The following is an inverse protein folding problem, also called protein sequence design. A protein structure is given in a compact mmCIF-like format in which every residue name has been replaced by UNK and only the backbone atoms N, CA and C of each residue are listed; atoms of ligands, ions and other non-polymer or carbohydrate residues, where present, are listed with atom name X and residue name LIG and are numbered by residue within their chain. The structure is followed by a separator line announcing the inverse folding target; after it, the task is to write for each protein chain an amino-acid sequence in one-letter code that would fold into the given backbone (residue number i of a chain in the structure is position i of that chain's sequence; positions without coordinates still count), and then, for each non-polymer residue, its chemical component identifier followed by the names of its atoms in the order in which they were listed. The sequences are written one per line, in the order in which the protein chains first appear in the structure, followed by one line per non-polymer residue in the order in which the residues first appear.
data_IF_143536307602
#
_entry.id   IF_143536307602
#
_cell.length_a   1.000
_cell.length_b   1.000
_cell.length_c   1.000
_cell.angle_alpha   90.00
_cell.angle_beta   90.00
_cell.angle_gamma   90.00
#
_symmetry.space_group_name_H-M   'P 1'
#
loop_
_entity.id
_entity.type
_entity.pdbx_description
1 polymer ?
#
# COMPACT_ATOMS: atom_id res chain seq x y z
N UNK A 1 8.68 18.06 -17.99
CA UNK A 1 7.82 16.99 -19.15
C UNK A 1 8.79 15.71 -18.59
N UNK A 2 8.09 14.69 -17.40
CA UNK A 2 8.57 13.70 -16.87
C UNK A 2 7.58 12.75 -16.61
N UNK A 3 7.16 12.23 -17.42
CA UNK A 3 6.31 10.57 -17.61
C UNK A 3 7.70 9.53 -16.90
N UNK A 4 6.99 9.92 -15.60
CA UNK A 4 7.22 9.11 -14.36
C UNK A 4 6.24 7.54 -14.83
N UNK A 5 6.98 6.23 -15.12
CA UNK A 5 6.52 5.34 -14.54
C UNK A 5 5.35 4.97 -14.61
N UNK A 6 4.76 3.83 -15.92
CA UNK A 6 4.44 3.54 -16.22
C UNK A 6 4.58 1.63 -16.06
N UNK A 7 5.53 1.52 -14.74
CA UNK A 7 5.57 0.15 -14.29
C UNK A 7 5.51 -0.03 -13.10
N UNK A 8 5.29 1.03 -11.55
CA UNK A 8 5.06 0.34 -10.36
C UNK A 8 3.99 -0.07 -10.56
N UNK A 9 3.06 -0.36 -11.07
CA UNK A 9 1.45 -1.08 -11.12
C UNK A 9 1.48 -2.11 -10.96
N UNK A 10 2.04 -2.65 -12.46
CA UNK A 10 2.60 -4.19 -13.00
C UNK A 10 3.27 -5.04 -11.82
N UNK A 11 4.14 -4.63 -11.13
CA UNK A 11 4.58 -4.94 -10.48
C UNK A 11 4.60 -5.01 -9.02
N UNK A 12 3.59 -4.25 -8.32
CA UNK A 12 2.41 -4.75 -7.13
C UNK A 12 1.69 -5.52 -7.35
N UNK A 13 0.91 -5.41 -8.61
CA UNK A 13 -0.23 -5.92 -9.30
C UNK A 13 0.57 -7.94 -9.49
N UNK A 14 1.93 -7.57 -10.30
CA UNK A 14 2.44 -8.75 -10.68
C UNK A 14 3.06 -9.46 -9.75
N UNK A 15 3.17 -8.69 -8.11
CA UNK A 15 3.50 -9.40 -7.33
C UNK A 15 2.47 -10.39 -6.31
N UNK A 16 1.49 -9.75 -6.49
CA UNK A 16 -0.09 -10.41 -5.85
C UNK A 16 -0.50 -11.27 -6.80
N UNK A 17 -0.60 -10.93 -8.45
CA UNK A 17 -0.88 -12.09 -9.62
C UNK A 17 -0.31 -13.23 -9.51
N UNK A 18 1.38 -13.11 -9.42
CA UNK A 18 2.80 -13.45 -9.51
C UNK A 18 2.25 -14.76 -8.15
N UNK A 19 1.51 -14.16 -6.95
CA UNK A 19 1.38 -14.97 -5.78
C UNK A 19 0.28 -15.41 -6.62
N UNK A 20 -0.74 -15.19 -7.15
CA UNK A 20 -1.80 -16.06 -7.64
C UNK A 20 -1.89 -17.01 -8.68
N UNK A 21 -0.91 -16.51 -9.67
CA UNK A 21 -0.62 -17.46 -10.73
C UNK A 21 0.52 -18.66 -9.85
N UNK A 22 1.42 -18.53 -8.90
CA UNK A 22 1.84 -19.46 -8.53
C UNK A 22 1.21 -20.10 -7.90
N UNK A 23 -0.07 -19.81 -6.78
CA UNK A 23 -1.02 -20.84 -6.28
C UNK A 23 -1.54 -21.66 -7.43
N UNK A 24 -1.89 -21.08 -8.75
CA UNK A 24 -2.54 -22.26 -10.25
C UNK A 24 -1.48 -22.72 -10.71
N UNK A 25 -0.10 -22.41 -10.37
CA UNK A 25 1.38 -23.45 -11.14
C UNK A 25 1.38 -25.09 -10.41
N UNK A 26 1.77 -25.40 -11.09
CA UNK A 26 2.49 -27.01 -11.00
C UNK A 26 3.04 -27.17 -9.79
N UNK A 27 3.47 -26.69 -8.44
CA UNK A 27 4.06 -27.25 -7.31
C UNK A 27 3.31 -27.55 -6.63
N UNK A 28 4.25 -28.72 -6.08
CA UNK A 28 3.63 -29.81 -4.88
C UNK A 28 2.36 -28.54 -4.31
N UNK A 29 1.35 -29.89 -4.05
CA UNK A 29 0.14 -29.05 -2.91
C UNK A 29 0.29 -28.46 -1.78
N UNK A 30 1.34 -29.19 -1.46
CA UNK A 30 1.91 -28.66 0.21
C UNK A 30 2.48 -26.79 0.10
N UNK A 31 3.06 -26.58 -1.04
CA UNK A 31 3.91 -25.42 -1.65
C UNK A 31 2.62 -24.59 -2.16
N UNK A 32 1.69 -24.93 -2.79
CA UNK A 32 0.37 -24.57 -2.98
C UNK A 32 -0.39 -23.29 -2.07
N UNK A 33 -0.51 -25.11 -1.14
CA UNK A 33 -0.87 -24.37 0.32
C UNK A 33 -0.53 -23.10 1.04
N UNK A 34 0.82 -23.18 1.46
CA UNK A 34 1.58 -22.49 1.84
C UNK A 34 1.53 -20.95 1.36
N UNK A 35 1.61 -20.91 0.07
CA UNK A 35 1.31 -19.55 -0.97
C UNK A 35 0.13 -18.94 -0.90
N UNK A 36 -0.92 -19.88 -1.01
CA UNK A 36 -2.21 -19.60 -0.31
C UNK A 36 -2.15 -18.78 1.00
N UNK A 37 -2.29 -19.54 1.68
CA UNK A 37 -1.98 -19.15 3.62
C UNK A 37 -1.31 -17.38 3.81
N UNK A 38 0.09 -17.55 3.07
CA UNK A 38 0.61 -16.16 2.78
C UNK A 38 0.17 -15.08 2.57
N UNK A 39 -0.37 -15.21 0.86
CA UNK A 39 -1.50 -14.85 0.48
C UNK A 39 -2.72 -14.08 1.25
N UNK A 40 -3.42 -15.34 1.37
CA UNK A 40 -4.64 -14.81 2.69
C UNK A 40 -4.00 -13.51 3.62
N UNK A 41 -2.92 -13.76 4.68
CA UNK A 41 -2.74 -13.32 5.62
C UNK A 41 -2.06 -11.72 5.23
N UNK A 42 -0.98 -11.71 4.20
CA UNK A 42 -0.66 -10.07 3.57
C UNK A 42 -2.09 -9.83 2.87
N UNK A 43 -3.08 -10.50 2.41
CA UNK A 43 -4.02 -9.34 2.47
C UNK A 43 -4.83 -8.92 3.48
N UNK A 44 -5.05 -9.79 4.39
CA UNK A 44 -5.64 -9.06 5.40
C UNK A 44 -4.48 -8.13 6.25
N UNK A 45 -3.66 -7.94 6.48
CA UNK A 45 -2.46 -7.26 7.34
C UNK A 45 -2.73 -5.63 5.92
N UNK A 46 -2.42 -6.28 4.84
CA UNK A 46 -2.48 -5.08 3.89
C UNK A 46 -4.12 -4.19 3.50
N UNK A 47 -5.01 -5.19 4.04
CA UNK A 47 -6.61 -4.78 4.37
C UNK A 47 -6.01 -3.29 5.35
N UNK A 48 -6.32 -4.20 6.21
CA UNK A 48 -5.98 -3.02 7.26
C UNK A 48 -5.10 -1.50 7.26
N UNK A 49 -3.92 -1.59 6.85
CA UNK A 49 -3.02 -0.60 6.85
C UNK A 49 -3.93 0.26 5.44
N UNK A 50 -4.50 -0.38 4.35
CA UNK A 50 -5.03 0.41 3.32
C UNK A 50 -6.10 1.19 3.92
N UNK A 51 -7.35 0.46 4.89
CA UNK A 51 -8.24 0.73 5.38
C UNK A 51 -8.04 2.48 6.69
N UNK A 52 -6.70 2.12 7.42
CA UNK A 52 -6.45 3.40 8.07
C UNK A 52 -5.79 4.32 7.27
N UNK A 53 -5.34 3.96 6.27
CA UNK A 53 -4.78 5.12 4.88
C UNK A 53 -5.77 5.86 4.44
N UNK A 54 -7.19 5.24 3.89
CA UNK A 54 -8.16 5.63 3.63
C UNK A 54 -9.09 6.75 4.50
N UNK A 55 -8.73 5.85 5.69
CA UNK A 55 -9.78 6.73 6.55
C UNK A 55 -9.12 7.92 7.50
N UNK A 56 -7.59 7.95 7.21
CA UNK A 56 -6.95 8.98 7.59
C UNK A 56 -7.29 10.41 6.13
N UNK A 57 -7.42 10.45 5.30
CA UNK A 57 -7.47 11.29 4.15
C UNK A 57 -9.03 11.65 4.74
N UNK A 58 -9.03 13.00 4.46
CA UNK A 58 -10.17 13.65 4.42
C UNK A 58 -10.90 14.00 2.44
N UNK A 59 -9.05 14.22 1.56
CA UNK A 59 -9.95 14.37 0.08
C UNK A 59 -8.57 13.68 -0.48
N UNK A 60 -8.54 13.33 -1.87
CA UNK A 60 -10.28 12.57 -2.05
C UNK A 60 -10.86 11.99 -0.91
N UNK A 61 -11.67 11.47 -0.69
CA UNK A 61 -12.57 10.58 0.26
C UNK A 61 -12.32 9.10 -0.42
N UNK A 62 -11.62 8.57 -0.02
CA UNK A 62 -11.66 7.19 -0.07
C UNK A 62 -11.91 5.81 0.40
N UNK A 63 -12.11 5.02 -0.25
CA UNK A 63 -13.00 3.59 0.69
C UNK A 63 -12.23 2.75 -0.40
N UNK A 64 -12.32 1.17 0.09
CA UNK A 64 -12.72 0.10 -0.77
C UNK A 64 -14.03 0.12 -1.72
N UNK A 65 -15.41 0.41 -0.70
CA UNK A 65 -16.34 0.26 -1.73
C UNK A 65 -16.52 1.59 -2.55
N UNK A 66 -15.91 2.63 -2.45
CA UNK A 66 -15.97 3.85 -3.31
C UNK A 66 -15.23 3.11 -4.73
N UNK A 67 -13.96 2.50 -4.71
CA UNK A 67 -13.53 2.04 -5.12
C UNK A 67 -13.62 0.75 -6.13
N UNK A 68 -14.02 -0.18 -5.39
CA UNK A 68 -14.91 -1.13 -6.10
C UNK A 68 -16.09 -0.86 -6.85
N UNK A 69 -16.77 0.59 -6.83
CA UNK A 69 -17.69 0.82 -6.97
C UNK A 69 -17.84 2.28 -9.22
N UNK A 70 -16.69 2.32 -8.46
CA UNK A 70 -16.14 3.26 -9.32
C UNK A 70 -15.68 3.20 -11.00
N UNK A 71 -16.56 3.94 -12.16
CA UNK A 71 -16.37 3.86 -12.79
C UNK A 71 -14.42 3.75 -13.80
N UNK A 72 -13.95 3.87 -14.90
CA UNK A 72 -12.52 4.05 -14.84
C UNK A 72 -12.67 5.76 -14.60
N UNK A 73 -13.51 6.30 -15.01
CA UNK A 73 -13.59 7.83 -15.44
C UNK A 73 -13.08 8.56 -13.98
N UNK A 74 -13.60 7.67 -13.08
CA UNK A 74 -14.29 8.15 -11.40
C UNK A 74 -12.99 8.00 -10.91
N UNK A 75 -12.21 6.48 -11.21
CA UNK A 75 -11.32 5.98 -10.62
C UNK A 75 -9.79 7.25 -10.96
N UNK A 76 -9.75 7.83 -12.42
CA UNK A 76 -8.71 8.55 -13.18
C UNK A 76 -8.75 9.59 -12.24
N UNK A 77 -10.13 9.98 -11.83
CA UNK A 77 -10.44 11.50 -10.99
C UNK A 77 -10.33 11.24 -9.98
N UNK A 78 -10.14 10.30 -9.27
CA UNK A 78 -9.89 9.99 -7.44
C UNK A 78 -8.27 10.14 -7.64
N UNK A 79 -7.37 9.61 -8.58
CA UNK A 79 -6.26 9.10 -9.26
C UNK A 79 -5.66 10.68 -8.85
N UNK A 80 -6.14 11.40 -9.91
CA UNK A 80 -5.28 13.25 -10.33
C UNK A 80 -5.58 13.88 -8.79
N UNK A 81 -7.00 13.51 -8.38
CA UNK A 81 -7.14 13.85 -6.71
C UNK A 81 -6.32 13.71 -5.76
N UNK A 82 -6.05 12.49 -5.57
CA UNK A 82 -4.73 12.19 -5.00
C UNK A 82 -3.56 12.73 -5.12
N UNK A 83 -3.07 13.26 -6.18
CA UNK A 83 -2.38 14.45 -6.63
C UNK A 83 -1.95 15.34 -5.50
N UNK A 84 -2.99 15.43 -4.52
CA UNK A 84 -3.01 16.41 -3.07
C UNK A 84 -3.87 16.26 -2.23
N UNK A 85 -3.05 15.08 -1.48
CA UNK A 85 -4.20 14.54 0.34
C UNK A 85 -4.10 15.63 0.88
N UNK A 86 -5.69 15.80 1.17
CA UNK A 86 -5.54 16.64 2.56
C UNK A 86 -6.25 15.28 3.73
N UNK A 87 -5.64 15.20 4.81
CA UNK A 87 -5.49 14.20 5.66
C UNK A 87 -6.83 15.09 6.88
N UNK A 88 -7.83 14.17 7.84
CA UNK A 88 -8.72 14.56 8.68
C UNK A 88 -8.40 15.16 9.80
N UNK A 89 -7.02 13.87 10.60
CA UNK A 89 -6.37 14.30 11.79
C UNK A 89 -5.33 13.96 11.84
N UNK A 90 -4.83 14.53 12.55
CA UNK A 90 -3.23 14.00 13.02
C UNK A 90 -3.26 12.63 13.63
N UNK A 91 -4.32 12.23 14.39
CA UNK A 91 -4.44 11.00 15.30
C UNK A 91 -4.94 10.04 14.19
N UNK A 92 -5.12 10.34 12.80
CA UNK A 92 -5.91 8.75 12.04
C UNK A 92 -4.28 8.65 10.98
N UNK A 93 -3.90 9.96 10.90
CA UNK A 93 -2.26 9.53 10.53
C UNK A 93 -1.39 9.02 11.21
N UNK A 94 -1.38 9.10 12.69
CA UNK A 94 -0.72 8.47 13.71
C UNK A 94 -1.42 7.00 13.68
N UNK A 95 -2.53 6.66 12.96
CA UNK A 95 -3.14 5.32 13.24
C UNK A 95 -2.85 4.20 11.72
N UNK A 96 -2.63 5.28 11.21
CA UNK A 96 -2.09 4.71 9.89
C UNK A 96 -0.49 4.71 9.96
N UNK A 97 0.49 5.36 10.20
CA UNK A 97 1.64 4.82 10.82
C UNK A 97 2.11 3.96 11.38
N UNK A 98 1.37 3.70 12.56
CA UNK A 98 1.10 2.36 13.10
C UNK A 98 0.59 0.91 12.30
N UNK A 99 -0.26 1.10 11.43
CA UNK A 99 -0.33 0.06 10.67
C UNK A 99 1.00 -0.22 9.54
N UNK A 100 1.65 0.55 9.08
CA UNK A 100 2.83 0.91 8.56
C UNK A 100 4.23 -0.18 9.55
N UNK A 101 4.00 0.20 10.54
CA UNK A 101 5.02 -0.46 11.30
C UNK A 101 4.62 -2.20 11.65
N UNK A 102 3.37 -2.22 11.98
CA UNK A 102 2.61 -3.68 12.03
C UNK A 102 3.17 -4.41 10.77
N UNK A 103 2.91 -4.31 9.45
CA UNK A 103 3.14 -4.63 8.42
C UNK A 103 4.96 -4.87 7.82
N UNK A 104 5.60 -3.87 8.67
CA UNK A 104 7.09 -4.08 8.34
C UNK A 104 7.47 -5.22 7.48
N UNK A 105 7.21 -6.30 7.93
CA UNK A 105 7.90 -8.04 7.77
C UNK A 105 6.99 -8.05 6.91
N UNK A 106 5.81 -7.80 6.07
CA UNK A 106 5.48 -7.93 4.30
C UNK A 106 6.07 -6.79 3.70
N UNK A 107 6.63 -5.62 3.89
CA UNK A 107 7.66 -5.10 3.42
C UNK A 107 9.20 -5.49 2.55
N UNK A 108 9.70 -6.13 4.23
CA UNK A 108 10.71 -7.02 4.08
C UNK A 108 10.53 -8.10 2.96
N UNK A 109 9.75 -8.78 3.19
CA UNK A 109 9.29 -9.82 2.17
C UNK A 109 9.08 -9.36 0.86
N UNK A 110 8.53 -8.25 0.41
CA UNK A 110 8.64 -8.02 -0.98
C UNK A 110 10.10 -7.42 -1.13
N UNK A 111 10.61 -6.73 -0.46
CA UNK A 111 12.15 -6.35 -0.55
C UNK A 111 13.27 -7.44 -1.42
N UNK A 112 13.07 -8.78 -0.32
CA UNK A 112 13.91 -9.87 -0.27
C UNK A 112 13.59 -10.49 -2.42
N UNK A 113 12.18 -10.98 -2.82
CA UNK A 113 11.60 -10.74 -3.82
C UNK A 113 12.07 -9.91 -4.75
N UNK A 114 11.83 -8.41 -4.90
CA UNK A 114 12.58 -7.57 -5.36
C UNK A 114 13.79 -8.16 -5.84
N UNK A 115 14.51 -8.06 -5.01
CA UNK A 115 15.91 -8.02 -5.13
C UNK A 115 16.34 -9.62 -5.57
N UNK A 116 15.68 -10.72 -5.24
CA UNK A 116 15.45 -12.35 -6.07
C UNK A 116 15.17 -11.92 -7.66
N UNK A 117 14.37 -10.79 -8.01
CA UNK A 117 13.82 -11.17 -8.97
C UNK A 117 14.33 -9.91 -10.31
N UNK A 118 15.94 -8.88 -9.82
CA UNK A 118 16.50 -7.86 -9.99
C UNK A 118 15.70 -6.71 -10.24
N UNK A 119 14.63 -6.36 -9.53
CA UNK A 119 13.08 -5.39 -9.94
C UNK A 119 13.42 -3.97 -9.41
N UNK A 120 14.40 -3.44 -9.88
CA UNK A 120 15.34 -2.42 -9.36
C UNK A 120 14.39 -1.50 -8.81
N UNK A 121 13.33 -0.75 -9.35
CA UNK A 121 12.18 0.19 -8.78
C UNK A 121 11.25 -0.33 -7.87
N UNK A 122 11.01 -1.82 -7.64
CA UNK A 122 10.51 -1.96 -6.70
C UNK A 122 11.37 -2.07 -5.59
N UNK A 123 12.87 -2.39 -5.26
CA UNK A 123 13.65 -2.91 -4.02
C UNK A 123 13.45 -1.06 -3.58
N UNK A 124 13.67 -0.54 -4.36
CA UNK A 124 13.95 0.84 -4.28
C UNK A 124 12.45 1.41 -3.12
N UNK A 125 11.23 1.50 -4.13
CA UNK A 125 10.33 1.92 -2.66
C UNK A 125 10.13 1.22 -2.03
N UNK A 126 10.42 -0.27 -1.84
CA UNK A 126 10.16 -0.72 -0.53
C UNK A 126 11.55 -0.56 0.41
N UNK A 127 12.70 0.00 -0.03
CA UNK A 127 13.91 0.94 0.98
C UNK A 127 12.91 1.85 1.80
N UNK A 128 12.16 2.71 0.85
CA UNK A 128 11.97 4.52 1.25
C UNK A 128 10.76 3.66 2.07
N UNK A 129 10.12 2.92 2.04
CA UNK A 129 8.82 2.26 2.85
C UNK A 129 9.48 1.72 4.90
N UNK A 130 10.60 0.96 4.30
CA UNK A 130 11.15 0.46 5.72
C UNK A 130 12.03 1.63 6.23
N UNK A 131 12.45 2.17 5.47
CA UNK A 131 13.38 3.26 6.04
C UNK A 131 12.40 4.34 7.00
N UNK A 132 10.94 4.59 6.43
CA UNK A 132 10.08 5.51 7.05
C UNK A 132 9.60 4.42 8.45
N UNK A 133 9.49 3.31 8.45
CA UNK A 133 8.90 2.72 9.41
C UNK A 133 10.18 2.60 10.49
N UNK A 134 11.35 2.01 10.00
CA UNK A 134 12.73 2.61 10.99
C UNK A 134 12.54 3.69 11.82
N UNK A 135 12.21 4.98 11.32
CA UNK A 135 12.50 6.30 11.53
C UNK A 135 11.12 6.50 12.93
N UNK A 136 9.98 5.67 12.46
CA UNK A 136 9.25 5.48 13.12
C UNK A 136 9.19 5.08 14.63
N UNK A 137 10.02 3.18 14.56
CA UNK A 137 10.30 2.75 15.45
C UNK A 137 11.31 3.49 16.60
N UNK A 138 12.35 3.78 15.65
CA UNK A 138 13.40 4.59 16.45
C UNK A 138 13.10 6.29 17.42
N UNK A 139 11.52 6.86 16.57
CA UNK A 139 11.01 8.35 17.35
C UNK A 139 10.22 7.40 18.65
N UNK A 140 9.98 6.41 18.43
CA UNK A 140 8.76 5.39 19.60
C UNK A 140 9.75 5.12 20.66
N UNK A 141 10.95 4.23 20.42
CA UNK A 141 11.77 3.99 21.28
C UNK A 141 12.55 4.94 21.83
N UNK A 142 12.75 6.09 21.28
CA UNK A 142 13.17 7.28 22.09
C UNK A 142 12.15 8.38 23.06
N UNK A 143 10.92 8.09 22.43
CA UNK A 143 9.68 8.80 22.92
C UNK A 143 8.95 8.14 22.93
N UNK A 144 8.61 6.95 24.34
CA UNK A 144 7.65 6.24 24.20
C UNK A 144 6.09 6.75 24.22
N UNK A 145 5.92 7.71 25.31
CA UNK A 145 4.50 8.47 25.73
C UNK A 145 4.58 9.52 24.52
N UNK A 146 5.18 9.82 23.48
CA UNK A 146 4.79 10.86 22.42
C UNK A 146 4.19 10.23 21.44
N UNK A 147 3.65 10.93 20.89
CA UNK A 147 2.99 10.42 19.56
C UNK A 147 4.13 10.52 18.65
N UNK A 148 4.03 9.88 17.23
CA UNK A 148 5.38 10.26 16.22
C UNK A 148 4.76 11.66 15.53
N UNK A 149 3.33 11.56 15.17
CA UNK A 149 2.63 12.89 14.97
C UNK A 149 3.32 13.97 15.27
N UNK A 150 3.84 14.30 16.69
CA UNK A 150 4.16 15.35 17.35
C UNK A 150 5.83 15.38 16.87
N UNK A 151 6.22 14.44 16.48
CA UNK A 151 7.64 14.98 15.44
C UNK A 151 7.32 15.21 14.26
N UNK A 152 6.56 15.41 13.69
CA UNK A 152 5.91 15.21 12.30
C UNK A 152 5.61 17.21 12.34
N UNK A 153 5.35 17.41 13.35
CA UNK A 153 4.66 18.70 13.56
C UNK A 153 5.56 19.73 13.98
N UNK A 154 6.68 19.31 14.61
CA UNK A 154 7.60 20.08 15.19
C UNK A 154 8.89 19.90 13.98
N UNK A 155 8.52 19.30 13.01
CA UNK A 155 9.79 18.87 11.84
C UNK A 155 8.75 19.01 10.62
N UNK A 156 8.40 19.70 9.71
CA UNK A 156 8.23 20.12 8.76
C UNK A 156 8.80 19.45 7.12
N UNK A 157 10.06 19.09 7.53
CA UNK A 157 10.87 18.15 6.79
C UNK A 157 10.67 16.60 6.80
N UNK A 158 9.83 16.09 7.79
CA UNK A 158 9.29 14.89 7.86
C UNK A 158 8.06 14.74 7.86
N UNK A 159 7.00 16.00 7.91
CA UNK A 159 5.95 15.83 7.69
C UNK A 159 5.88 15.80 5.77
N UNK A 160 6.52 16.45 5.41
CA UNK A 160 6.72 16.40 3.52
C UNK A 160 7.29 15.10 3.03
N UNK A 161 7.81 14.54 4.22
CA UNK A 161 7.89 12.96 3.31
C UNK A 161 7.02 11.67 3.89
N UNK A 162 6.61 11.97 5.58
CA UNK A 162 5.62 11.17 5.77
C UNK A 162 4.40 10.61 4.61
N UNK A 163 3.93 12.30 4.50
CA UNK A 163 3.19 12.69 3.55
C UNK A 163 2.83 12.04 2.00
N UNK A 164 4.10 12.59 1.47
CA UNK A 164 4.86 12.07 0.56
C UNK A 164 4.80 10.33 0.32
N UNK A 165 5.15 9.59 1.41
CA UNK A 165 4.90 7.80 1.30
C UNK A 165 3.46 7.64 1.21
N UNK A 166 2.62 8.12 2.28
CA UNK A 166 1.48 8.00 2.67
C UNK A 166 0.63 7.98 1.06
N UNK A 167 0.77 9.22 0.99
CA UNK A 167 -0.16 9.76 -0.42
C UNK A 167 0.80 8.52 -1.67
N UNK A 168 2.09 8.51 -1.98
CA UNK A 168 2.67 7.87 -2.68
C UNK A 168 1.90 6.63 -2.96
N UNK A 169 1.81 5.82 -1.68
CA UNK A 169 1.11 4.95 -1.18
C UNK A 169 -0.49 4.25 -2.51
N UNK A 170 -1.25 5.65 -2.12
CA UNK A 170 -2.77 5.72 -2.22
C UNK A 170 -2.61 5.54 -4.04
N UNK A 171 -1.63 6.63 -4.36
CA UNK A 171 -1.57 7.06 -5.66
C UNK A 171 -1.25 5.59 -6.73
N UNK A 172 -0.48 4.99 -5.72
CA UNK A 172 -0.14 3.64 -6.77
C UNK A 172 -1.12 2.59 -6.67
N UNK A 173 -1.87 2.52 -5.31
CA UNK A 173 -3.05 1.89 -5.62
C UNK A 173 -4.19 1.92 -6.39
N UNK A 174 -4.24 3.16 -6.27
CA UNK A 174 -5.46 3.69 -7.64
C UNK A 174 -4.78 3.55 -9.13
N UNK A 175 -3.77 3.51 -9.64
CA UNK A 175 -3.23 3.43 -10.21
C UNK A 175 -3.39 1.68 -10.82
N UNK A 176 -3.09 0.77 -9.80
CA UNK A 176 -3.39 -0.20 -9.80
C UNK A 176 -5.11 -1.02 -9.72
N UNK A 177 -5.40 -0.12 -9.75
CA UNK A 177 -6.92 -0.15 -9.42
C UNK A 177 -7.32 -0.27 -10.66
N UNK A 178 -7.08 1.13 -11.63
CA UNK A 178 -7.08 1.35 -12.90
C UNK A 178 -6.69 0.46 -13.77
N UNK A 179 -5.76 -0.17 -13.48
CA UNK A 179 -4.75 -0.85 -14.67
C UNK A 179 -5.62 -2.47 -14.68
N UNK A 180 -5.97 -3.00 -13.16
CA UNK A 180 -6.59 -3.70 -13.03
C UNK A 180 -8.44 -3.86 -13.45
N UNK A 181 -9.02 -3.00 -13.40
CA UNK A 181 -10.19 -2.06 -13.81
C UNK A 181 -10.36 -2.56 -15.39
N UNK A 182 -9.42 -2.12 -16.17
CA UNK A 182 -9.66 -1.99 -17.24
C UNK A 182 -8.91 -3.52 -18.27
N UNK A 183 -7.93 -4.11 -17.92
CA UNK A 183 -7.25 -5.53 -18.00
C UNK A 183 -7.75 -6.26 -17.98
N UNK A 184 -8.15 -6.60 -16.86
CA UNK A 184 -8.81 -8.05 -15.83
C UNK A 184 -9.94 -7.51 -14.89
N UNK A 185 -11.20 -7.32 -14.91
CA UNK A 185 -11.93 -6.93 -14.15
C UNK A 185 -12.53 -8.02 -13.45
N UNK A 186 -12.57 -9.01 -13.27
CA UNK A 186 -12.35 -9.57 -12.53
C UNK A 186 -11.66 -10.65 -11.37
N UNK A 187 -10.48 -9.69 -11.72
CA UNK A 187 -9.24 -10.13 -10.55
C UNK A 187 -9.40 -9.04 -9.93
N UNK A 188 -9.71 -7.49 -10.53
CA UNK A 188 -10.02 -6.49 -10.05
C UNK A 188 -11.14 -6.15 -8.69
N UNK A 189 -12.63 -6.93 -9.15
CA UNK A 189 -13.48 -7.18 -7.75
C UNK A 189 -13.11 -8.09 -7.09
N UNK A 190 -12.39 -9.09 -7.35
CA UNK A 190 -12.04 -10.04 -6.10
C UNK A 190 -11.03 -9.46 -5.37
N UNK A 191 -10.13 -8.91 -5.79
CA UNK A 191 -9.11 -8.28 -5.16
C UNK A 191 -9.78 -7.17 -4.08
N UNK A 192 -10.47 -6.43 -4.61
CA UNK A 192 -11.00 -4.92 -3.97
C UNK A 192 -11.88 -5.87 -2.90
N UNK A 193 -13.20 -6.90 -2.94
CA UNK A 193 -13.77 -7.69 -2.60
C UNK A 193 -13.07 -8.44 -1.25
N UNK A 194 -11.83 -8.68 -1.17
CA UNK A 194 -10.55 -9.26 -0.60
C UNK A 194 -10.26 -8.57 0.37
N UNK A 195 -9.46 -7.43 -0.02
CA UNK A 195 -9.65 -6.10 0.91
C UNK A 195 -10.60 -5.67 1.99
N UNK A 196 -11.88 -5.40 1.29
CA UNK A 196 -12.89 -4.76 1.59
C UNK A 196 -12.75 -5.53 2.84
N UNK A 197 -13.07 -7.02 3.06
CA UNK A 197 -13.44 -8.06 3.57
C UNK A 197 -12.62 -8.31 5.14
N UNK A 198 -10.82 -7.88 4.92
CA UNK A 198 -10.16 -7.98 5.51
C UNK A 198 -10.00 -6.46 6.58
N UNK A 199 -10.57 -5.24 6.27
CA UNK A 199 -10.78 -4.19 6.48
C UNK A 199 -11.40 -3.59 7.43
#
# INVERSE_FOLDING_TARGET
MFHLAAIPIEILAAVMIIEQLWALGDRSKKQRRLSYMLWVRYNLEMGSLLAASFKAVESPSLSMSRIKSASIKELKKLRDDAGTIRYKSIELVEAAAKEYVKTQHIWKAYLDRAVEYDLEKVYQNMMYVLYFIDYIEVFKKNNPDRLFVDEIRDNKGVLVKAEEILGSGIRIFLDMAIELRKKKTDAFYRFISNLEQAA
#
